data_IF_166577208866
#
_entry.id   IF_166577208866
#
_cell.length_a   1.000
_cell.length_b   1.000
_cell.length_c   1.000
_cell.angle_alpha   90.00
_cell.angle_beta   90.00
_cell.angle_gamma   90.00
#
_symmetry.space_group_name_H-M   'P 1'
#
loop_
_entity.id
_entity.type
_entity.pdbx_description
1 polymer ?
#
# COMPACT_ATOMS: atom_id res chain seq x y z
N UNK A 1 12.62 -2.96 28.18
CA UNK A 1 11.28 -2.65 28.15
C UNK A 1 11.17 -1.43 27.06
N UNK A 2 10.37 -1.62 26.47
CA UNK A 2 10.42 -0.13 25.83
C UNK A 2 10.21 0.06 24.10
N UNK A 3 9.45 -0.24 23.60
CA UNK A 3 9.30 0.44 22.22
C UNK A 3 7.98 -0.55 21.47
N UNK A 4 7.48 -1.58 21.29
CA UNK A 4 7.16 -2.84 21.07
C UNK A 4 6.00 -2.87 22.02
N UNK A 5 6.38 -2.79 23.18
CA UNK A 5 5.19 -2.71 24.27
C UNK A 5 4.41 -1.17 24.23
N UNK A 6 4.98 -0.11 23.88
CA UNK A 6 4.15 1.24 23.70
C UNK A 6 3.44 1.15 22.26
N UNK A 7 3.99 0.11 21.42
CA UNK A 7 3.01 0.55 19.95
C UNK A 7 2.21 -0.29 19.92
N UNK A 8 2.29 -1.64 20.97
CA UNK A 8 0.99 -2.33 21.16
C UNK A 8 0.10 -2.11 21.94
N UNK A 9 0.08 -1.35 23.23
CA UNK A 9 -0.74 0.16 23.77
C UNK A 9 -1.33 0.87 23.20
N UNK A 10 -0.73 1.74 22.40
CA UNK A 10 -0.99 2.64 21.15
C UNK A 10 -2.13 1.67 19.82
N UNK A 11 -1.67 0.30 19.96
CA UNK A 11 -2.80 0.02 18.73
C UNK A 11 -4.41 -0.56 19.20
N UNK A 12 -4.22 -1.33 20.59
CA UNK A 12 -5.44 -1.38 21.36
C UNK A 12 -6.48 -0.43 21.60
N UNK A 13 -5.49 0.84 21.98
CA UNK A 13 -6.40 2.24 22.27
C UNK A 13 -7.33 2.89 21.13
N UNK A 14 -6.87 2.94 20.08
CA UNK A 14 -6.78 3.26 18.75
C UNK A 14 -8.05 2.30 18.50
N UNK A 15 -7.99 1.56 18.43
CA UNK A 15 -9.01 0.26 17.72
C UNK A 15 -10.30 0.56 18.67
N UNK A 16 -9.96 0.46 20.51
CA UNK A 16 -11.14 0.70 20.95
C UNK A 16 -12.17 1.93 20.69
N UNK A 17 -11.31 3.18 20.83
CA UNK A 17 -12.29 4.26 20.50
C UNK A 17 -12.37 4.64 19.29
N UNK A 18 -12.25 4.11 17.89
CA UNK A 18 -12.76 4.17 16.64
C UNK A 18 -13.97 2.82 16.35
N UNK A 19 -13.76 2.06 17.32
CA UNK A 19 -14.83 0.84 17.59
C UNK A 19 -15.57 1.07 18.15
N UNK A 20 -16.00 2.00 19.40
CA UNK A 20 -16.63 3.20 19.66
C UNK A 20 -17.52 3.75 19.21
N UNK A 21 -16.93 4.40 18.17
CA UNK A 21 -17.41 5.30 17.19
C UNK A 21 -17.43 5.09 15.62
N UNK A 22 -17.46 4.12 15.27
CA UNK A 22 -17.91 3.48 14.47
C UNK A 22 -19.04 2.91 14.27
N UNK A 23 -20.12 3.52 13.12
CA UNK A 23 -21.75 2.86 13.79
C UNK A 23 -21.84 1.19 12.82
N UNK A 24 -20.57 0.95 12.98
CA UNK A 24 -20.62 -0.83 12.34
C UNK A 24 -19.42 -1.29 12.48
N UNK A 25 -19.33 -2.37 13.74
CA UNK A 25 -18.00 -3.17 14.34
C UNK A 25 -17.44 -3.74 12.87
N UNK A 26 -17.97 -4.16 11.92
CA UNK A 26 -17.57 -5.18 10.58
C UNK A 26 -16.30 -4.30 9.69
N UNK A 27 -17.07 -2.92 9.45
CA UNK A 27 -15.84 -1.90 8.94
C UNK A 27 -14.39 -1.82 9.27
N UNK A 28 -14.79 -1.76 10.78
CA UNK A 28 -13.37 -1.61 11.90
C UNK A 28 -12.20 -3.11 11.49
N UNK A 29 -13.56 -4.50 11.53
CA UNK A 29 -12.52 -5.31 11.38
C UNK A 29 -12.11 -5.66 10.04
N UNK A 30 -12.91 -5.08 9.45
CA UNK A 30 -12.32 -5.17 7.54
C UNK A 30 -10.84 -4.36 7.54
N UNK A 31 -10.92 -3.52 8.01
CA UNK A 31 -10.08 -2.14 8.20
C UNK A 31 -8.87 -2.65 8.69
N UNK A 32 -8.94 -3.37 10.01
CA UNK A 32 -7.88 -4.35 10.39
C UNK A 32 -7.07 -5.31 10.19
N UNK A 33 -8.24 -5.99 9.03
CA UNK A 33 -7.48 -7.16 8.38
C UNK A 33 -6.93 -6.57 7.06
N UNK A 34 -7.33 -6.00 6.64
CA UNK A 34 -6.18 -5.21 5.39
C UNK A 34 -5.14 -4.54 5.64
N UNK A 35 -5.48 -3.79 6.84
CA UNK A 35 -3.37 -3.38 7.68
C UNK A 35 -2.82 -4.67 7.81
N UNK A 36 -3.31 -6.01 8.34
CA UNK A 36 -2.46 -7.13 8.75
C UNK A 36 -2.32 -7.35 7.31
N UNK A 37 -3.09 -7.40 6.63
CA UNK A 37 -2.10 -8.03 4.96
C UNK A 37 -1.28 -7.30 4.21
N UNK A 38 -1.89 -5.99 4.23
CA UNK A 38 -0.71 -4.98 4.01
C UNK A 38 0.65 -5.06 4.69
N UNK A 39 0.51 -5.09 5.92
CA UNK A 39 1.88 -5.32 6.67
C UNK A 39 2.95 -7.21 6.28
N UNK A 40 1.87 -8.05 5.89
CA UNK A 40 2.13 -8.57 5.69
C UNK A 40 3.19 -8.88 4.07
N UNK A 41 2.52 -8.08 3.44
CA UNK A 41 2.95 -8.07 2.09
C UNK A 41 4.27 -7.29 2.11
N UNK A 42 4.32 -5.92 3.05
CA UNK A 42 5.67 -5.36 2.97
C UNK A 42 6.62 -6.12 3.96
N UNK A 43 6.40 -6.69 4.89
CA UNK A 43 7.65 -7.67 5.27
C UNK A 43 8.16 -9.09 4.53
N UNK A 44 7.11 -9.62 3.58
CA UNK A 44 7.58 -10.10 2.51
C UNK A 44 8.49 -9.36 1.13
N UNK A 45 7.99 -8.57 1.05
CA UNK A 45 8.72 -7.43 0.13
C UNK A 45 10.31 -7.32 0.84
N UNK A 46 10.36 -6.73 2.20
CA UNK A 46 11.54 -6.82 2.89
C UNK A 46 12.29 -7.98 3.18
N UNK A 47 11.60 -9.25 2.84
CA UNK A 47 12.56 -10.94 2.96
C UNK A 47 12.81 -10.91 1.47
N UNK A 48 12.70 -10.23 0.53
CA UNK A 48 13.11 -10.23 -0.27
C UNK A 48 14.26 -8.93 -0.99
N UNK A 49 14.15 -7.83 -0.61
CA UNK A 49 15.07 -7.24 -0.46
C UNK A 49 16.51 -7.77 -0.01
N UNK A 50 16.18 -8.51 1.37
CA UNK A 50 17.25 -8.98 2.10
C UNK A 50 17.97 -10.31 1.51
N UNK A 51 17.12 -10.85 0.63
CA UNK A 51 17.75 -12.31 -0.31
C UNK A 51 18.45 -11.64 -1.46
N UNK A 52 17.89 -10.07 -2.25
CA UNK A 52 18.54 -9.47 -2.72
C UNK A 52 20.17 -9.11 -2.50
N UNK A 53 20.08 -8.43 -1.18
CA UNK A 53 21.28 -8.18 -0.63
C UNK A 53 22.26 -9.07 -0.39
N UNK A 54 22.01 -9.86 -0.26
CA UNK A 54 22.38 -11.45 0.30
C UNK A 54 23.32 -11.90 -0.90
N UNK A 55 22.47 -12.20 -2.10
CA UNK A 55 23.03 -12.44 -3.06
C UNK A 55 24.04 -11.37 -4.09
N UNK A 56 24.22 -10.19 -3.61
CA UNK A 56 24.79 -9.49 -4.49
C UNK A 56 26.12 -9.24 -3.63
N UNK A 57 26.25 -9.54 -2.36
CA UNK A 57 27.32 -9.42 -1.30
C UNK A 57 28.12 -11.15 -2.21
N UNK A 58 27.04 -12.68 -2.20
CA UNK A 58 27.23 -13.77 -2.57
C UNK A 58 28.06 -13.25 -4.04
N UNK A 59 27.52 -12.78 -5.07
CA UNK A 59 28.12 -12.52 -5.93
C UNK A 59 29.36 -11.91 -6.01
N UNK A 60 29.27 -10.82 -5.08
CA UNK A 60 31.07 -10.14 -4.77
C UNK A 60 32.11 -10.89 -4.36
N UNK A 61 31.67 -11.67 -3.45
CA UNK A 61 32.71 -12.67 -2.76
C UNK A 61 33.08 -13.95 -3.87
N UNK A 62 32.23 -14.58 -4.73
CA UNK A 62 32.66 -15.20 -5.62
C UNK A 62 33.80 -14.56 -7.35
N UNK A 63 33.87 -13.68 -7.24
CA UNK A 63 34.12 -12.71 -7.74
C UNK A 63 35.33 -12.59 -7.79
N UNK A 64 35.48 -12.29 -6.18
CA UNK A 64 36.75 -12.39 -5.47
C UNK A 64 37.74 -13.66 -5.24
N UNK A 65 36.84 -14.65 -4.91
CA UNK A 65 36.97 -16.26 -4.97
C UNK A 65 37.76 -16.54 -6.09
N UNK A 66 37.33 -15.84 -7.34
CA UNK A 66 37.58 -16.66 -8.76
C UNK A 66 38.71 -15.93 -8.94
N UNK A 67 39.22 -14.75 -8.49
CA UNK A 67 40.38 -13.98 -8.77
C UNK A 67 41.42 -14.34 -8.04
N UNK A 68 41.45 -14.72 -7.24
CA UNK A 68 42.65 -15.40 -6.24
C UNK A 68 43.33 -16.79 -7.00
N UNK A 69 42.72 -17.69 -7.42
CA UNK A 69 44.15 -18.61 -7.93
C UNK A 69 44.99 -17.73 -9.09
N UNK A 70 44.07 -16.95 -9.89
CA UNK A 70 44.85 -16.28 -10.65
C UNK A 70 45.74 -14.90 -10.85
N UNK A 71 45.92 -14.76 -9.22
CA UNK A 71 46.52 -14.03 -8.27
C UNK A 71 47.99 -14.80 -8.06
N UNK A 72 47.52 -16.02 -7.35
CA UNK A 72 48.53 -17.33 -6.66
C UNK A 72 49.40 -17.76 -8.62
N UNK A 73 48.77 -18.23 -9.79
CA UNK A 73 49.63 -18.07 -10.88
C UNK A 73 50.33 -17.19 -11.22
N UNK A 74 49.82 -16.05 -11.12
CA UNK A 74 50.59 -14.58 -11.70
C UNK A 74 51.68 -14.76 -10.33
N UNK A 75 52.00 -15.05 -9.27
CA UNK A 75 53.00 -14.77 -8.33
C UNK A 75 53.49 -16.21 -8.52
N UNK A 76 53.47 -16.87 -8.96
CA UNK A 76 54.26 -18.47 -9.11
C UNK A 76 54.83 -18.22 -10.19
N UNK A 77 54.25 -17.62 -11.47
CA UNK A 77 55.11 -17.35 -12.75
C UNK A 77 56.03 -16.16 -12.36
N UNK A 78 55.85 -15.12 -11.61
CA UNK A 78 56.95 -13.82 -11.62
C UNK A 78 58.08 -14.93 -10.69
N UNK A 79 58.02 -15.49 -9.85
CA UNK A 79 58.80 -16.13 -8.99
C UNK A 79 59.78 -17.12 -10.41
N UNK A 80 59.03 -18.08 -10.90
CA UNK A 80 60.00 -18.79 -11.68
C UNK A 80 60.47 -18.03 -12.52
N UNK A 81 60.20 -16.82 -12.97
CA UNK A 81 60.88 -15.42 -13.74
C UNK A 81 61.57 -15.02 -13.11
N UNK A 82 62.51 -15.53 -12.17
CA UNK A 82 63.41 -14.61 -11.09
C UNK A 82 63.16 -13.09 -10.68
N UNK A 83 61.92 -12.53 -10.89
CA UNK A 83 61.15 -11.37 -10.19
C UNK A 83 60.59 -11.10 -9.55
N UNK A 84 61.28 -11.32 -8.16
CA UNK A 84 61.15 -10.94 -7.34
C UNK A 84 59.80 -9.98 -6.73
N UNK A 85 60.21 -8.54 -7.43
CA UNK A 85 59.46 -7.25 -7.24
C UNK A 85 57.76 -7.28 -7.55
N UNK A 86 57.72 -8.19 -8.91
CA UNK A 86 56.29 -8.70 -9.27
C UNK A 86 55.56 -9.68 -8.05
N UNK A 87 56.42 -11.04 -7.65
CA UNK A 87 55.85 -11.95 -6.99
C UNK A 87 55.51 -11.52 -5.67
N UNK A 88 56.27 -10.41 -4.62
CA UNK A 88 56.12 -9.73 -3.90
C UNK A 88 54.22 -8.98 -3.89
N UNK A 89 54.28 -8.32 -5.00
CA UNK A 89 53.32 -7.59 -5.34
C UNK A 89 51.93 -8.51 -5.44
N UNK A 90 51.73 -9.52 -5.93
CA UNK A 90 51.15 -10.25 -6.58
C UNK A 90 50.43 -11.20 -5.17
N UNK A 91 51.24 -11.58 -4.45
CA UNK A 91 51.21 -12.29 -2.72
C UNK A 91 50.04 -11.24 -2.22
N UNK A 92 51.00 -9.94 -2.18
CA UNK A 92 50.08 -8.56 -1.76
C UNK A 92 48.43 -8.38 -1.92
N UNK A 93 48.59 -8.74 -3.65
CA UNK A 93 47.12 -8.43 -4.04
C UNK A 93 46.12 -9.66 -3.71
N UNK A 94 47.06 -10.54 -3.37
CA UNK A 94 46.15 -12.07 -3.13
C UNK A 94 45.69 -11.96 -1.73
N UNK A 95 46.47 -11.84 -0.23
CA UNK A 95 46.26 -11.25 0.65
C UNK A 95 44.93 -10.24 0.60
N UNK A 96 44.99 -9.53 0.09
CA UNK A 96 44.10 -8.29 0.39
C UNK A 96 42.62 -8.98 -0.14
N UNK A 97 42.79 -9.58 -1.27
CA UNK A 97 41.85 -10.27 -1.83
C UNK A 97 40.88 -11.21 -0.92
N UNK A 98 41.84 -12.36 -0.13
CA UNK A 98 41.32 -13.11 0.87
C UNK A 98 40.91 -12.47 2.25
N UNK A 99 41.40 -11.21 2.62
CA UNK A 99 40.37 -10.69 3.74
C UNK A 99 39.22 -9.89 3.24
N UNK A 100 39.39 -9.55 2.27
CA UNK A 100 38.23 -8.78 1.86
C UNK A 100 36.92 -9.87 1.44
N UNK A 101 37.39 -11.36 1.31
CA UNK A 101 36.55 -12.66 1.36
C UNK A 101 35.88 -13.04 2.40
N UNK A 102 37.28 -13.11 3.33
CA UNK A 102 36.58 -12.88 4.80
C UNK A 102 35.70 -12.41 5.42
N UNK A 103 35.90 -10.76 4.94
CA UNK A 103 35.04 -10.04 5.31
C UNK A 103 33.38 -9.70 4.72
N UNK A 104 33.03 -10.10 3.45
CA UNK A 104 32.37 -10.73 2.67
C UNK A 104 31.37 -11.57 3.21
N UNK A 105 32.22 -12.84 3.44
CA UNK A 105 31.37 -14.02 4.53
C UNK A 105 30.48 -13.69 5.44
N UNK A 106 31.54 -12.71 6.35
CA UNK A 106 30.89 -12.38 7.61
C UNK A 106 29.59 -11.64 7.51
N UNK A 107 29.70 -10.48 6.70
CA UNK A 107 28.13 -9.80 6.60
C UNK A 107 27.26 -10.80 5.90
N UNK A 108 27.53 -11.99 4.75
CA UNK A 108 26.64 -13.35 4.22
C UNK A 108 26.11 -13.55 5.14
N UNK A 109 26.99 -14.01 6.33
CA UNK A 109 26.31 -14.95 7.48
C UNK A 109 25.18 -13.64 8.58
N UNK A 110 25.51 -12.39 8.43
CA UNK A 110 24.66 -11.64 9.53
C UNK A 110 23.39 -11.38 8.45
N UNK A 111 23.49 -11.25 7.25
CA UNK A 111 22.85 -11.39 6.05
C UNK A 111 21.13 -12.52 6.37
N UNK A 112 22.18 -13.20 6.33
CA UNK A 112 21.46 -14.39 6.52
C UNK A 112 20.68 -14.57 8.00
N UNK A 113 21.19 -14.23 8.87
CA UNK A 113 20.50 -14.59 10.36
C UNK A 113 19.44 -13.50 10.14
N UNK A 114 19.41 -12.23 9.38
CA UNK A 114 18.30 -11.90 9.60
C UNK A 114 16.96 -12.47 8.92
N UNK A 115 17.51 -12.90 7.52
CA UNK A 115 16.87 -13.77 6.55
C UNK A 115 15.84 -14.61 7.18
N UNK A 116 16.85 -14.94 8.27
CA UNK A 116 15.98 -16.20 9.05
C UNK A 116 14.73 -15.58 9.88
N UNK A 117 15.22 -14.69 10.76
CA UNK A 117 14.41 -13.89 11.81
C UNK A 117 13.19 -13.56 11.62
N UNK A 118 13.21 -12.46 9.64
CA UNK A 118 12.50 -12.11 8.81
C UNK A 118 11.65 -12.93 8.65
N UNK A 119 11.51 -14.16 8.19
CA UNK A 119 10.97 -15.40 7.63
C UNK A 119 10.24 -15.89 8.67
N UNK A 120 10.93 -16.02 9.85
CA UNK A 120 10.05 -16.48 10.89
C UNK A 120 9.01 -15.77 11.70
N UNK A 121 8.99 -13.93 11.35
CA UNK A 121 8.43 -13.23 11.54
C UNK A 121 6.90 -13.43 10.84
N UNK A 122 7.44 -13.76 9.51
CA UNK A 122 6.55 -13.37 8.19
C UNK A 122 5.49 -14.79 8.47
N UNK A 123 6.01 -16.01 9.22
CA UNK A 123 5.26 -17.11 9.27
C UNK A 123 3.89 -16.85 10.50
N UNK A 124 4.79 -16.19 11.38
CA UNK A 124 4.02 -15.81 12.65
C UNK A 124 2.79 -14.86 12.35
N UNK A 125 2.99 -13.80 11.27
CA UNK A 125 2.01 -12.84 11.29
C UNK A 125 0.91 -13.30 10.01
N UNK A 126 1.24 -14.48 9.13
CA UNK A 126 0.65 -15.29 8.27
C UNK A 126 -0.47 -15.75 9.11
N UNK A 127 0.05 -16.63 10.11
CA UNK A 127 -0.86 -17.32 10.71
C UNK A 127 -2.31 -16.47 11.76
N UNK A 128 -1.19 -14.91 12.20
CA UNK A 128 -2.16 -14.29 12.76
C UNK A 128 -3.39 -13.64 11.91
N UNK A 129 -3.09 -13.23 10.76
CA UNK A 129 -4.07 -12.62 9.62
C UNK A 129 -4.93 -13.98 9.36
N UNK A 130 -4.93 -15.27 9.11
CA UNK A 130 -5.48 -16.27 9.10
C UNK A 130 -6.79 -16.33 10.21
N UNK A 131 -6.18 -16.30 11.53
CA UNK A 131 -6.88 -15.98 12.74
C UNK A 131 -7.98 -15.15 12.66
N UNK A 132 -7.18 -14.22 12.47
CA UNK A 132 -7.92 -12.49 11.90
C UNK A 132 -9.19 -12.76 11.41
N UNK A 133 -8.69 -13.57 10.08
CA UNK A 133 -10.11 -13.50 9.25
C UNK A 133 -10.92 -14.51 10.14
N UNK A 134 -10.81 -15.70 10.35
CA UNK A 134 -12.20 -16.54 10.90
C UNK A 134 -12.23 -15.52 12.38
N UNK A 135 -11.83 -15.25 13.01
CA UNK A 135 -12.28 -14.45 13.91
C UNK A 135 -13.77 -13.05 13.39
N UNK A 136 -12.59 -12.16 12.26
CA UNK A 136 -14.07 -11.30 11.78
C UNK A 136 -15.36 -11.82 11.19
N UNK A 137 -14.96 -12.81 10.66
CA UNK A 137 -16.10 -13.93 9.67
C UNK A 137 -17.36 -13.98 11.09
N UNK A 138 -16.60 -14.64 12.30
CA UNK A 138 -17.26 -15.07 13.13
C UNK A 138 -18.37 -13.95 13.98
N UNK A 139 -17.28 -13.08 14.33
CA UNK A 139 -17.77 -11.42 14.60
C UNK A 139 -19.32 -10.78 13.88
N UNK A 140 -18.38 -11.03 12.63
CA UNK A 140 -19.73 -10.04 11.46
C UNK A 140 -21.00 -11.17 10.88
N UNK A 141 -20.91 -12.01 11.82
CA UNK A 141 -21.90 -13.47 11.42
C UNK A 141 -23.11 -12.75 12.70
N UNK A 142 -22.32 -12.55 14.22
CA UNK A 142 -22.97 -13.02 15.18
C UNK A 142 -24.02 -11.09 15.49
N UNK A 143 -23.19 -10.48 14.45
CA UNK A 143 -23.30 -8.92 14.61
C UNK A 143 -24.63 -8.98 13.77
N UNK A 144 -24.60 -9.56 12.63
CA UNK A 144 -25.75 -9.88 11.50
C UNK A 144 -26.59 -10.08 12.39
N UNK A 145 -26.55 -11.50 13.02
CA UNK A 145 -27.62 -12.24 13.96
C UNK A 145 -28.69 -11.63 14.22
N UNK A 146 -27.54 -10.43 15.34
CA UNK A 146 -28.26 -9.59 16.15
C UNK A 146 -29.13 -8.77 15.48
N UNK A 147 -28.68 -7.75 14.61
CA UNK A 147 -29.26 -6.81 14.00
C UNK A 147 -30.93 -7.34 13.25
N UNK A 148 -30.47 -8.57 12.70
CA UNK A 148 -31.56 -9.65 12.67
C UNK A 148 -33.00 -9.61 13.71
N UNK A 149 -32.38 -9.66 14.31
CA UNK A 149 -33.25 -10.10 15.68
C UNK A 149 -33.75 -8.65 16.56
N UNK A 150 -33.06 -7.08 16.24
CA UNK A 150 -33.45 -5.82 16.57
C UNK A 150 -34.77 -5.79 15.63
N UNK A 151 -34.30 -5.69 13.95
CA UNK A 151 -35.64 -5.22 12.96
C UNK A 151 -36.69 -6.32 13.55
N UNK A 152 -36.26 -7.41 13.66
CA UNK A 152 -37.50 -8.19 13.55
C UNK A 152 -38.54 -7.81 14.98
N UNK A 153 -37.65 -7.08 16.18
CA UNK A 153 -38.40 -6.85 17.65
C UNK A 153 -38.97 -5.49 17.17
N UNK A 154 -38.36 -4.90 16.20
CA UNK A 154 -39.02 -3.68 15.85
C UNK A 154 -40.28 -3.44 15.16
N UNK A 155 -40.26 -4.77 14.20
CA UNK A 155 -41.38 -5.01 13.22
C UNK A 155 -42.32 -5.75 13.92
N UNK A 156 -42.07 -6.04 15.06
CA UNK A 156 -42.66 -7.25 15.82
C UNK A 156 -43.80 -5.86 17.15
N UNK A 157 -42.67 -4.77 17.45
CA UNK A 157 -43.33 -3.58 18.24
C UNK A 157 -43.93 -2.49 17.02
N UNK A 158 -44.30 -2.89 15.86
CA UNK A 158 -44.84 -1.59 15.28
C UNK A 158 -46.21 -2.12 14.96
N UNK A 159 -46.22 -3.84 15.19
CA UNK A 159 -47.70 -3.81 15.65
C UNK A 159 -48.42 -4.47 16.39
N UNK A 160 -49.39 -3.69 16.68
CA UNK A 160 -50.23 -3.16 18.07
C UNK A 160 -49.34 -3.24 19.02
N UNK A 161 -50.14 -2.06 20.27
CA UNK A 161 -49.80 -1.61 21.57
C UNK A 161 -49.56 -2.40 22.43
N UNK A 162 -48.29 -3.02 23.02
CA UNK A 162 -48.53 -3.37 24.26
C UNK A 162 -47.34 -2.77 25.16
N UNK A 163 -46.68 -1.85 25.15
CA UNK A 163 -45.84 -1.22 26.02
C UNK A 163 -45.86 -1.90 27.68
N UNK A 164 -46.76 -2.91 28.16
CA UNK A 164 -46.17 -3.33 29.05
C UNK A 164 -45.41 -4.59 29.37
N UNK A 165 -45.09 -5.60 28.40
CA UNK A 165 -44.27 -6.95 28.27
C UNK A 165 -42.73 -5.66 27.85
N UNK A 166 -42.63 -4.63 27.08
CA UNK A 166 -41.21 -4.06 26.43
C UNK A 166 -40.74 -3.79 28.25
N UNK A 167 -41.03 -3.04 29.06
CA UNK A 167 -40.84 -3.29 30.12
C UNK A 167 -39.88 -3.95 31.14
N UNK A 168 -40.14 -5.02 30.77
CA UNK A 168 -39.58 -6.88 31.12
C UNK A 168 -38.52 -6.72 30.27
N UNK A 169 -38.52 -6.51 28.78
CA UNK A 169 -38.14 -6.85 27.90
C UNK A 169 -36.68 -5.93 28.11
N UNK A 170 -36.91 -5.08 28.03
CA UNK A 170 -35.61 -3.50 28.96
C UNK A 170 -34.79 -4.59 29.58
N UNK A 171 -35.28 -4.52 30.88
CA UNK A 171 -34.55 -5.02 31.75
C UNK A 171 -33.57 -6.52 32.12
N UNK A 172 -34.18 -7.20 31.09
CA UNK A 172 -33.59 -8.82 30.47
C UNK A 172 -32.41 -8.36 29.92
N UNK A 173 -32.56 -7.12 28.70
CA UNK A 173 -31.40 -6.83 27.84
C UNK A 173 -30.23 -5.69 28.57
N UNK A 174 -30.62 -5.06 30.06
CA UNK A 174 -29.68 -4.80 30.92
C UNK A 174 -28.95 -5.79 31.26
N UNK A 175 -29.38 -6.82 31.61
CA UNK A 175 -28.57 -8.34 32.24
C UNK A 175 -27.61 -8.62 31.54
N UNK A 176 -28.15 -8.97 30.37
CA UNK A 176 -27.38 -9.42 29.19
C UNK A 176 -26.12 -8.64 28.97
N UNK A 177 -26.26 -7.31 28.77
CA UNK A 177 -25.30 -6.41 28.71
C UNK A 177 -23.97 -6.76 29.56
N UNK A 178 -24.75 -6.71 31.16
CA UNK A 178 -23.51 -6.78 32.18
C UNK A 178 -23.26 -8.37 32.33
N UNK A 179 -23.22 -9.48 31.71
CA UNK A 179 -23.04 -10.65 31.30
C UNK A 179 -22.15 -10.81 30.51
N UNK A 180 -22.08 -9.87 29.17
CA UNK A 180 -21.63 -10.10 27.87
C UNK A 180 -20.53 -8.86 28.38
N UNK A 181 -20.25 -7.75 29.25
CA UNK A 181 -19.55 -7.21 29.74
C UNK A 181 -18.33 -8.08 30.91
N UNK A 182 -18.80 -9.41 31.63
CA UNK A 182 -18.57 -9.56 32.59
C UNK A 182 -17.62 -11.07 31.81
N UNK A 183 -18.28 -11.77 30.84
CA UNK A 183 -17.38 -12.33 29.74
C UNK A 183 -16.31 -11.82 28.87
N UNK A 184 -16.48 -10.52 28.65
CA UNK A 184 -15.49 -9.52 28.06
C UNK A 184 -13.93 -9.17 28.93
N UNK A 185 -14.49 -8.93 30.46
CA UNK A 185 -13.38 -8.75 31.55
C UNK A 185 -12.64 -9.91 31.69
N UNK A 186 -13.62 -11.51 31.22
CA UNK A 186 -12.76 -13.07 31.36
C UNK A 186 -12.02 -12.83 30.47
N UNK A 187 -12.23 -12.63 29.19
CA UNK A 187 -11.41 -12.95 28.15
C UNK A 187 -10.11 -12.09 28.35
N UNK A 188 -9.66 -10.67 29.04
CA UNK A 188 -9.19 -9.87 29.57
C UNK A 188 -8.07 -11.27 30.62
N UNK A 189 -8.78 -11.80 31.23
CA UNK A 189 -7.93 -12.41 32.58
C UNK A 189 -7.40 -13.83 31.42
N UNK A 190 -7.68 -14.27 30.00
CA UNK A 190 -7.03 -15.19 29.57
C UNK A 190 -5.71 -14.86 28.35
N UNK A 191 -5.85 -13.28 28.06
CA UNK A 191 -4.67 -12.82 27.40
C UNK A 191 -3.48 -12.80 28.32
N UNK A 192 -4.36 -12.44 30.15
CA UNK A 192 -2.78 -12.42 30.38
C UNK A 192 -2.11 -13.97 31.26
N UNK A 193 -2.68 -14.73 30.76
CA UNK A 193 -2.53 -16.27 30.35
C UNK A 193 -1.14 -16.73 29.31
N UNK A 194 -1.21 -15.65 28.53
CA UNK A 194 0.05 -15.37 27.78
C UNK A 194 1.34 -15.38 28.32
N UNK A 195 2.03 -15.98 29.03
CA UNK A 195 3.39 -16.20 29.20
C UNK A 195 3.63 -17.43 30.02
N UNK A 196 4.91 -18.53 29.23
CA UNK A 196 4.94 -19.67 30.00
C UNK A 196 5.87 -20.24 30.98
N UNK A 197 5.84 -21.38 31.23
CA UNK A 197 6.67 -22.30 30.67
C UNK A 197 5.89 -23.75 31.03
N UNK A 198 6.65 -24.71 30.52
CA UNK A 198 6.06 -26.14 29.59
C UNK A 198 5.80 -27.24 30.51
N UNK A 199 4.74 -28.19 30.38
CA UNK A 199 4.32 -29.73 30.64
C UNK A 199 3.29 -29.93 29.63
N UNK A 200 2.73 -31.33 29.55
CA UNK A 200 3.43 -32.34 29.60
C UNK A 200 2.49 -33.06 29.67
N UNK A 201 1.41 -33.94 29.01
CA UNK A 201 0.34 -34.80 29.14
C UNK A 201 -0.56 -34.15 28.99
N UNK A 202 -1.50 -35.04 27.98
CA UNK A 202 -3.15 -35.17 27.54
C UNK A 202 -3.12 -34.91 26.50
N UNK A 203 -3.46 -35.91 25.92
CA UNK A 203 -3.41 -36.10 24.08
C UNK A 203 -4.26 -37.61 23.65
N UNK A 204 -3.75 -38.65 25.12
CA UNK A 204 -4.08 -40.18 24.50
C UNK A 204 -5.57 -40.63 24.81
N UNK A 205 -6.15 -39.91 26.07
CA UNK A 205 -7.47 -40.38 26.45
C UNK A 205 -8.53 -40.07 25.99
N UNK A 206 -8.74 -39.01 24.80
CA UNK A 206 -9.30 -38.17 23.99
C UNK A 206 -9.87 -39.44 22.88
N UNK A 207 -8.53 -39.11 22.33
CA UNK A 207 -8.09 -40.52 20.85
C UNK A 207 -9.02 -41.67 21.03
N UNK A 208 -8.74 -42.08 22.68
CA UNK A 208 -9.21 -43.85 22.60
C UNK A 208 -10.45 -43.47 23.19
N UNK A 209 -11.29 -42.56 23.64
CA UNK A 209 -13.00 -42.65 24.14
C UNK A 209 -13.65 -42.07 22.72
N UNK A 210 -12.99 -41.91 21.45
CA UNK A 210 -13.46 -41.30 19.94
C UNK A 210 -13.83 -42.76 19.25
N UNK A 211 -12.71 -43.76 19.88
CA UNK A 211 -12.47 -44.86 19.14
C UNK A 211 -13.70 -45.87 19.48
N UNK A 212 -14.07 -45.55 20.94
CA UNK A 212 -15.28 -46.80 20.99
C UNK A 212 -16.76 -46.10 21.23
N UNK A 213 -17.22 -44.62 20.59
CA UNK A 213 -18.35 -44.17 20.05
C UNK A 213 -18.86 -44.55 18.88
N UNK A 214 -17.98 -45.35 18.05
CA UNK A 214 -18.46 -45.61 16.21
C UNK A 214 -18.41 -46.74 16.48
N UNK A 215 -19.66 -47.35 15.66
CA UNK A 215 -19.42 -49.34 15.27
C UNK A 215 -17.96 -49.61 14.14
N UNK A 216 -17.77 -50.77 14.06
CA UNK A 216 -15.94 -50.72 13.28
C UNK A 216 -16.82 -50.86 11.79
N UNK A 217 -17.42 -50.71 11.50
CA UNK A 217 -18.50 -50.34 10.22
C UNK A 217 -18.28 -48.79 9.91
N UNK A 218 -18.06 -47.99 10.92
CA UNK A 218 -18.16 -46.61 10.47
C UNK A 218 -19.85 -45.92 9.98
N UNK A 219 -20.62 -47.44 10.15
CA UNK A 219 -22.57 -46.91 9.52
C UNK A 219 -23.40 -46.35 10.91
N UNK A 220 -22.77 -46.65 12.16
CA UNK A 220 -23.51 -45.92 12.91
C UNK A 220 -22.34 -45.52 14.51
N UNK A 221 -23.20 -44.80 14.90
CA UNK A 221 -22.52 -43.90 15.96
C UNK A 221 -23.65 -44.04 17.74
N UNK A 222 -22.70 -44.72 18.84
CA UNK A 222 -23.73 -44.78 19.83
C UNK A 222 -24.43 -43.12 20.73
N UNK A 223 -25.31 -43.25 20.75
CA UNK A 223 -26.24 -41.48 21.39
C UNK A 223 -26.32 -41.93 22.56
N UNK A 224 -25.46 -41.19 23.80
CA UNK A 224 -25.27 -41.46 24.91
C UNK A 224 -26.69 -41.14 25.97
N UNK A 225 -27.36 -40.37 25.43
CA UNK A 225 -28.42 -40.10 25.94
C UNK A 225 -30.06 -40.53 26.14
N UNK A 226 -30.13 -41.17 24.51
CA UNK A 226 -30.71 -41.90 24.21
C UNK A 226 -30.82 -43.57 24.14
N UNK A 227 -29.82 -43.94 24.44
CA UNK A 227 -29.19 -45.10 24.81
C UNK A 227 -29.45 -46.08 23.42
N UNK A 228 -29.46 -45.81 22.24
CA UNK A 228 -29.46 -46.46 20.81
C UNK A 228 -28.95 -46.23 20.12
N UNK A 229 -28.39 -47.09 19.07
CA UNK A 229 -27.43 -47.02 17.90
C UNK A 229 -28.35 -46.33 16.79
N UNK A 230 -28.04 -44.86 15.87
CA UNK A 230 -28.33 -44.26 15.32
C UNK A 230 -27.45 -44.28 14.05
N UNK A 231 -28.16 -44.36 12.57
CA UNK A 231 -27.00 -44.69 11.85
C UNK A 231 -26.92 -43.16 11.25
N UNK A 232 -25.62 -42.78 10.51
CA UNK A 232 -25.08 -41.54 9.68
C UNK A 232 -25.66 -41.49 8.79
N UNK A 233 -26.74 -40.86 8.88
CA UNK A 233 -26.96 -40.36 7.78
C UNK A 233 -26.29 -39.90 6.59
N UNK A 234 -26.14 -40.21 5.76
CA UNK A 234 -25.68 -39.52 4.27
C UNK A 234 -26.50 -38.42 4.10
N UNK A 235 -25.74 -37.46 3.77
CA UNK A 235 -26.24 -35.91 3.57
C UNK A 235 -27.96 -36.37 2.98
N UNK A 236 -28.75 -35.67 2.95
CA UNK A 236 -30.56 -35.50 2.17
C UNK A 236 -30.36 -33.66 2.20
N UNK A 237 -29.85 -33.98 0.50
CA UNK A 237 -30.39 -32.46 -0.31
C UNK A 237 -30.58 -31.15 0.57
N UNK A 238 -29.62 -30.60 1.03
CA UNK A 238 -30.05 -29.29 0.86
C UNK A 238 -30.20 -28.44 -0.30
N UNK A 239 -31.37 -27.49 -0.06
CA UNK A 239 -31.60 -26.98 -1.39
C UNK A 239 -30.11 -26.02 -1.63
N UNK A 240 -29.55 -26.21 -3.28
CA UNK A 240 -28.65 -25.00 -3.91
C UNK A 240 -29.23 -23.80 -3.72
N UNK A 241 -28.75 -22.80 -2.80
CA UNK A 241 -28.85 -21.67 -3.38
C UNK A 241 -28.59 -21.24 -4.56
N UNK A 242 -29.84 -19.79 -4.59
CA UNK A 242 -29.68 -19.37 -5.88
C UNK A 242 -28.24 -18.90 -6.22
N UNK A 243 -27.89 -18.88 -7.32
CA UNK A 243 -26.23 -18.84 -8.14
C UNK A 243 -26.43 -17.44 -7.81
N UNK A 244 -25.32 -16.84 -7.40
CA UNK A 244 -24.77 -15.24 -7.17
C UNK A 244 -24.42 -15.02 -8.94
N UNK A 245 -24.95 -13.85 -9.33
CA UNK A 245 -24.96 -14.05 -10.73
C UNK A 245 -23.40 -13.23 -10.66
N UNK A 246 -22.75 -13.92 -11.49
CA UNK A 246 -21.86 -13.82 -11.64
C UNK A 246 -21.15 -12.81 -11.58
N UNK A 247 -20.17 -12.22 -10.74
CA UNK A 247 -19.46 -10.97 -10.64
C UNK A 247 -18.23 -11.34 -11.47
N UNK A 248 -18.65 -10.88 -12.54
CA UNK A 248 -17.24 -10.70 -13.44
C UNK A 248 -15.45 -11.15 -12.94
N UNK A 249 -14.99 -12.17 -12.36
CA UNK A 249 -13.74 -12.69 -12.18
C UNK A 249 -13.09 -11.59 -12.44
N UNK A 250 -12.19 -11.43 -11.01
CA UNK A 250 -11.10 -10.18 -11.04
C UNK A 250 -10.32 -10.44 -12.27
N UNK A 251 -10.20 -9.59 -13.25
CA UNK A 251 -9.56 -9.88 -14.61
C UNK A 251 -7.92 -10.06 -14.24
N UNK A 252 -7.79 -11.06 -14.09
CA UNK A 252 -6.46 -11.75 -14.26
C UNK A 252 -5.52 -11.05 -14.99
N UNK A 253 -5.30 -10.47 -15.90
CA UNK A 253 -4.47 -9.38 -16.90
C UNK A 253 -4.08 -8.47 -16.28
N UNK A 254 -3.27 -7.69 -17.17
CA UNK A 254 -3.13 -6.94 -17.12
C UNK A 254 -3.55 -5.53 -17.00
N UNK A 255 -5.02 -5.26 -17.27
CA UNK A 255 -5.91 -4.53 -17.36
C UNK A 255 -6.45 -4.09 -15.98
N UNK A 256 -6.10 -5.14 -15.28
CA UNK A 256 -6.40 -4.80 -13.53
C UNK A 256 -5.16 -4.14 -13.21
N UNK A 257 -4.07 -4.78 -13.21
CA UNK A 257 -2.83 -4.15 -13.06
C UNK A 257 -2.41 -2.72 -13.65
N UNK A 258 -2.82 -2.28 -14.95
CA UNK A 258 -2.95 -1.37 -15.11
C UNK A 258 -3.85 -0.15 -14.65
N UNK A 259 -4.89 -0.38 -13.50
CA UNK A 259 -5.87 0.39 -13.20
C UNK A 259 -5.34 0.95 -11.62
N UNK A 260 -4.81 0.21 -10.94
CA UNK A 260 -4.01 0.36 -9.76
C UNK A 260 -2.47 1.33 -10.44
N UNK A 261 -1.68 0.83 -10.93
CA UNK A 261 -0.44 1.63 -11.14
C UNK A 261 -1.00 3.00 -11.75
N UNK A 262 -1.85 3.57 -12.88
CA UNK A 262 -2.77 4.51 -13.04
C UNK A 262 -3.30 5.30 -11.95
N UNK A 263 -3.52 4.74 -10.62
CA UNK A 263 -4.22 5.33 -9.63
C UNK A 263 -3.32 5.57 -8.78
N UNK A 264 -2.03 4.93 -8.15
CA UNK A 264 -0.67 4.96 -7.60
C UNK A 264 0.26 6.49 -8.82
N UNK A 265 -0.25 6.39 -10.14
CA UNK A 265 0.55 7.26 -10.66
C UNK A 265 0.13 8.68 -10.91
N UNK A 266 -0.93 9.00 -10.52
CA UNK A 266 -2.27 9.87 -10.04
C UNK A 266 -1.85 10.43 -8.74
N UNK A 267 -1.69 9.67 -7.36
CA UNK A 267 -1.55 9.93 -6.38
C UNK A 267 -0.33 10.59 -6.16
N UNK A 268 1.08 10.55 -6.93
CA UNK A 268 2.19 10.59 -6.93
C UNK A 268 1.85 12.05 -7.80
N UNK A 269 2.13 11.87 -8.92
CA UNK A 269 2.03 13.49 -9.83
C UNK A 269 0.65 14.41 -9.11
N UNK A 270 -0.29 14.51 -8.40
CA UNK A 270 -1.23 15.17 -7.60
C UNK A 270 0.43 15.77 -6.34
N UNK A 271 0.93 15.21 -5.90
CA UNK A 271 2.30 15.75 -5.09
C UNK A 271 2.79 16.91 -5.93
N UNK A 272 3.80 16.49 -6.65
CA UNK A 272 4.26 17.36 -8.05
C UNK A 272 3.18 18.72 -7.99
N UNK A 273 1.38 18.73 -8.40
CA UNK A 273 0.63 19.41 -8.52
C UNK A 273 0.62 20.60 -7.52
N UNK A 274 0.53 19.95 -6.04
CA UNK A 274 0.36 20.64 -5.25
C UNK A 274 1.45 21.17 -4.93
N UNK A 275 2.53 21.05 -4.65
CA UNK A 275 3.96 22.13 -5.19
C UNK A 275 3.78 22.63 -6.30
N UNK A 276 3.85 22.85 -7.59
CA UNK A 276 3.84 23.79 -8.63
C UNK A 276 2.48 24.29 -8.26
N UNK A 277 1.46 24.34 -7.15
CA UNK A 277 0.13 25.41 -6.99
C UNK A 277 0.92 26.21 -5.82
N UNK A 278 1.49 25.93 -4.71
CA UNK A 278 2.13 26.31 -3.98
C UNK A 278 3.26 27.31 -4.49
N UNK A 279 3.94 26.87 -5.52
CA UNK A 279 5.09 27.50 -6.33
C UNK A 279 3.94 28.82 -6.95
N UNK A 280 3.57 28.70 -7.67
CA UNK A 280 2.14 29.44 -8.07
C UNK A 280 1.86 30.49 -7.41
N UNK A 281 1.06 30.54 -6.17
CA UNK A 281 1.09 31.17 -5.14
C UNK A 281 2.00 32.20 -4.12
N UNK A 282 3.03 31.23 -4.42
CA UNK A 282 4.00 32.21 -3.86
C UNK A 282 4.63 33.58 -5.17
N UNK A 283 4.65 33.17 -6.09
CA UNK A 283 5.02 33.94 -7.37
C UNK A 283 4.25 35.34 -7.56
N UNK A 284 2.86 34.21 -7.19
CA UNK A 284 1.57 35.24 -7.21
C UNK A 284 1.66 36.38 -6.60
N UNK A 285 2.27 35.98 -5.12
CA UNK A 285 2.22 36.83 -3.86
C UNK A 285 3.47 37.81 -4.28
N UNK A 286 4.29 37.23 -5.01
CA UNK A 286 5.65 37.98 -4.58
C UNK A 286 5.27 39.51 -5.51
N UNK A 287 5.00 38.84 -7.12
CA UNK A 287 4.58 39.56 -8.43
C UNK A 287 3.62 40.71 -7.59
N UNK A 288 2.91 40.20 -6.74
CA UNK A 288 1.75 41.54 -6.64
C UNK A 288 2.53 42.65 -5.58
N UNK A 289 3.43 42.34 -5.02
CA UNK A 289 4.03 43.32 -3.78
C UNK A 289 5.02 43.79 -4.95
N UNK A 290 5.58 43.50 -5.85
CA UNK A 290 6.65 44.22 -6.96
C UNK A 290 6.25 45.12 -8.06
N UNK A 291 4.76 45.08 -8.66
CA UNK A 291 4.44 46.37 -9.18
C UNK A 291 3.29 46.48 -8.52
N UNK A 292 3.43 48.11 -8.46
CA UNK A 292 2.49 49.05 -7.71
C UNK A 292 1.54 49.35 -8.50
N UNK A 293 0.52 49.09 -8.23
CA UNK A 293 -1.28 48.28 -8.28
C UNK A 293 -2.09 49.21 -7.51
N UNK A 294 -2.88 50.14 -7.96
CA UNK A 294 -4.07 50.52 -7.16
C UNK A 294 -4.80 49.58 -5.87
N UNK A 295 -4.97 50.06 -4.73
CA UNK A 295 -5.38 48.94 -4.12
C UNK A 295 -6.62 48.57 -3.98
N UNK A 296 -7.63 48.91 -5.08
CA UNK A 296 -8.26 47.96 -5.46
C UNK A 296 -7.92 46.46 -6.31
N UNK A 297 -7.39 46.57 -6.82
CA UNK A 297 -6.99 45.46 -8.04
C UNK A 297 -6.08 45.06 -6.98
N UNK A 298 -5.32 45.39 -6.12
CA UNK A 298 -4.29 44.32 -5.37
C UNK A 298 -5.13 43.53 -4.45
N UNK A 299 -6.39 44.28 -3.44
CA UNK A 299 -7.69 43.57 -2.83
C UNK A 299 -7.93 41.96 -3.20
N UNK A 300 -8.11 42.66 -4.34
CA UNK A 300 -9.25 41.63 -5.63
C UNK A 300 -8.23 40.17 -6.12
N UNK A 301 -7.01 40.75 -6.43
CA UNK A 301 -5.45 39.72 -6.49
C UNK A 301 -5.20 39.02 -5.65
N UNK A 302 -5.24 39.59 -4.42
CA UNK A 302 -4.72 38.68 -2.82
C UNK A 302 -5.98 38.21 -2.15
N UNK A 303 -7.29 38.86 -2.42
CA UNK A 303 -8.58 37.90 -2.22
C UNK A 303 -8.48 36.79 -3.11
N UNK A 304 -8.31 36.33 -4.34
CA UNK A 304 -8.35 35.51 -5.50
C UNK A 304 -7.02 34.58 -5.05
N UNK A 305 -6.27 34.84 -4.64
CA UNK A 305 -4.45 33.83 -4.32
C UNK A 305 -5.23 33.15 -3.03
N UNK A 306 -5.47 33.79 -2.10
CA UNK A 306 -6.64 33.41 -0.73
C UNK A 306 -7.22 32.64 -1.07
N UNK A 307 -8.55 32.84 -1.95
CA UNK A 307 -8.98 31.76 -2.51
C UNK A 307 -8.70 30.54 -3.06
N UNK A 308 -7.87 30.89 -3.56
CA UNK A 308 -6.75 29.46 -4.34
C UNK A 308 -5.78 28.81 -3.59
N UNK A 309 -5.50 29.11 -2.50
CA UNK A 309 -4.55 28.82 -1.45
C UNK A 309 -5.48 27.85 -0.55
N UNK A 310 -6.84 28.14 0.13
CA UNK A 310 -7.49 27.44 0.47
C UNK A 310 -8.14 26.45 -0.21
N UNK A 311 -8.04 26.12 -1.08
CA UNK A 311 -8.83 25.11 -1.84
C UNK A 311 -7.75 24.06 -2.58
N UNK A 312 -6.42 24.43 -2.36
CA UNK A 312 -5.34 24.10 -2.62
C UNK A 312 -4.70 22.96 -1.32
N UNK A 313 -4.79 23.84 0.17
CA UNK A 313 -4.60 23.59 1.51
C UNK A 313 -5.64 22.35 1.61
N UNK A 314 -6.85 22.22 1.12
CA UNK A 314 -8.03 20.93 1.52
C UNK A 314 -7.33 20.07 0.57
N UNK A 315 -6.97 20.17 -0.87
CA UNK A 315 -6.35 19.23 -1.56
C UNK A 315 -4.93 18.25 -0.78
N UNK A 316 -4.54 19.25 -0.44
CA UNK A 316 -2.86 18.90 0.58
C UNK A 316 -3.13 18.43 1.53
N UNK A 317 -4.33 18.56 1.99
CA UNK A 317 -4.66 17.91 4.14
C UNK A 317 -5.14 16.63 3.31
N UNK A 318 -6.15 16.51 1.94
CA UNK A 318 -6.50 15.51 1.94
C UNK A 318 -5.32 14.41 1.73
N UNK A 319 -4.48 14.98 0.91
CA UNK A 319 -3.15 13.65 0.25
C UNK A 319 -2.05 13.34 1.36
N UNK A 320 -2.44 14.19 2.53
CA UNK A 320 -1.21 13.79 3.69
C UNK A 320 -2.00 13.50 4.90
N UNK A 321 -3.33 12.75 4.64
CA UNK A 321 -4.60 11.90 5.22
C UNK A 321 -4.29 10.43 4.80
N UNK A 322 -3.94 10.80 3.40
CA UNK A 322 -3.54 8.86 2.91
C UNK A 322 -5.06 8.66 2.03
N UNK A 323 -5.92 9.74 1.94
CA UNK A 323 -6.85 9.39 0.87
C UNK A 323 -6.89 10.15 -0.39
N UNK A 324 -6.77 9.32 -1.37
CA UNK A 324 -6.43 10.38 -2.51
C UNK A 324 -7.93 11.02 -3.20
N UNK A 325 -7.61 12.28 -2.97
CA UNK A 325 -8.92 12.80 -3.60
C UNK A 325 -9.35 12.29 -4.89
N UNK A 326 -10.63 11.98 -4.95
CA UNK A 326 -11.26 11.55 -6.56
C UNK A 326 -10.97 12.36 -7.46
N UNK A 327 -10.63 11.85 -8.77
CA UNK A 327 -9.91 11.96 -10.03
C UNK A 327 -10.78 13.31 -10.23
N UNK A 328 -12.28 13.55 -10.49
CA UNK A 328 -12.97 14.52 -10.84
C UNK A 328 -12.65 15.58 -9.86
N UNK A 329 -12.43 16.02 -8.70
CA UNK A 329 -12.15 16.98 -7.76
C UNK A 329 -10.72 17.51 -8.09
N UNK A 330 -9.77 16.76 -8.70
CA UNK A 330 -8.10 17.49 -8.66
C UNK A 330 -8.29 17.84 -10.21
N UNK A 331 -9.12 17.18 -11.60
CA UNK A 331 -9.23 17.95 -12.32
C UNK A 331 -9.94 19.14 -12.48
N UNK A 332 -11.45 19.45 -11.63
CA UNK A 332 -11.60 20.15 -11.44
C UNK A 332 -10.91 21.54 -10.83
N UNK A 333 -10.31 21.05 -9.97
CA UNK A 333 -9.16 22.06 -9.40
C UNK A 333 -8.50 22.90 -10.12
N UNK A 334 -7.54 21.86 -11.30
CA UNK A 334 -7.05 22.04 -11.97
C UNK A 334 -7.93 23.21 -13.14
N UNK A 335 -8.85 22.94 -13.67
CA UNK A 335 -9.54 24.23 -14.68
C UNK A 335 -9.88 25.28 -13.64
N UNK A 336 -10.03 25.13 -12.59
CA UNK A 336 -10.30 26.32 -11.15
C UNK A 336 -9.17 27.04 -11.49
N UNK A 337 -7.78 26.49 -11.09
CA UNK A 337 -6.44 27.47 -11.16
C UNK A 337 -6.70 28.03 -12.19
N UNK A 338 -7.08 27.16 -13.91
CA UNK A 338 -6.74 28.22 -15.09
C UNK A 338 -7.59 29.20 -14.87
N UNK A 339 -8.60 29.15 -14.97
CA UNK A 339 -9.76 30.01 -15.14
C UNK A 339 -9.28 31.50 -13.60
N UNK A 340 -9.29 31.07 -12.57
CA UNK A 340 -8.56 32.79 -11.98
C UNK A 340 -6.98 33.31 -12.83
N UNK A 341 -6.28 32.24 -13.08
CA UNK A 341 -5.48 32.94 -14.29
C UNK A 341 -5.67 33.76 -15.21
N UNK A 342 -6.75 33.08 -15.88
CA UNK A 342 -7.60 34.21 -17.18
C UNK A 342 -7.82 34.85 -16.45
N UNK A 343 -8.81 34.97 -15.74
CA UNK A 343 -9.56 36.06 -15.22
C UNK A 343 -8.29 37.38 -14.61
N UNK A 344 -7.19 37.07 -14.26
CA UNK A 344 -6.17 37.52 -13.39
C UNK A 344 -5.69 38.48 -15.07
N UNK A 345 -5.55 37.62 -15.74
CA UNK A 345 -5.17 38.35 -16.87
C UNK A 345 -5.75 39.42 -17.70
N UNK A 346 -7.06 38.85 -17.77
CA UNK A 346 -8.10 39.71 -18.60
C UNK A 346 -7.67 41.39 -17.82
N UNK A 347 -8.22 41.37 -16.38
CA UNK A 347 -8.23 42.57 -15.12
C UNK A 347 -7.01 43.27 -15.46
N UNK A 348 -5.79 43.03 -15.76
CA UNK A 348 -4.60 43.62 -16.38
C UNK A 348 -4.50 44.24 -17.83
N UNK A 349 -5.75 43.67 -18.27
CA UNK A 349 -5.17 44.31 -19.64
C UNK A 349 -4.63 42.60 -20.76
N UNK A 350 -5.08 41.93 -20.24
CA UNK A 350 -4.38 40.88 -21.29
C UNK A 350 -3.44 40.77 -21.86
N UNK A 351 -2.99 40.99 -23.10
CA UNK A 351 -1.30 40.68 -23.64
C UNK A 351 -0.28 41.03 -22.39
N UNK A 352 -0.15 42.47 -22.05
CA UNK A 352 1.35 42.92 -21.30
C UNK A 352 0.79 42.36 -20.00
N UNK A 353 -0.32 42.06 -19.10
CA UNK A 353 0.00 41.64 -18.21
C UNK A 353 0.99 40.40 -17.71
N UNK A 354 1.67 40.83 -16.52
CA UNK A 354 2.80 39.63 -16.60
C UNK A 354 2.41 38.28 -15.75
N UNK A 355 1.05 38.07 -15.79
CA UNK A 355 0.68 37.18 -14.79
C UNK A 355 0.67 36.06 -15.99
N UNK A 356 0.85 36.20 -16.97
CA UNK A 356 0.41 34.88 -17.75
C UNK A 356 1.71 33.65 -17.66
N UNK A 357 2.61 34.28 -16.98
CA UNK A 357 3.71 33.34 -16.04
C UNK A 357 3.04 32.08 -15.69
N UNK A 358 2.24 32.55 -15.27
CA UNK A 358 1.36 31.39 -14.04
C UNK A 358 1.17 30.18 -15.41
N UNK A 359 0.85 30.80 -16.21
CA UNK A 359 -0.05 29.07 -17.21
C UNK A 359 1.46 28.87 -17.33
N UNK A 360 2.64 28.87 -17.63
CA UNK A 360 3.68 27.70 -17.87
C UNK A 360 3.79 27.01 -16.12
N UNK A 361 3.39 27.61 -15.06
CA UNK A 361 3.71 26.58 -13.92
C UNK A 361 2.21 25.84 -13.69
N UNK A 362 1.28 26.13 -13.92
CA UNK A 362 0.38 25.08 -14.21
C UNK A 362 0.30 24.14 -15.21
N UNK A 363 0.63 24.29 -16.06
CA UNK A 363 0.86 23.81 -17.20
C UNK A 363 2.12 22.66 -16.84
N UNK A 364 3.06 23.17 -16.21
CA UNK A 364 3.98 21.97 -16.09
C UNK A 364 3.10 20.52 -14.84
N UNK A 365 2.63 21.47 -13.82
CA UNK A 365 2.05 20.92 -12.84
C UNK A 365 0.69 19.38 -13.74
N UNK A 366 0.16 20.40 -14.33
CA UNK A 366 -1.00 19.13 -15.23
C UNK A 366 -0.12 18.55 -15.81
N UNK A 367 1.37 18.57 -17.10
CA UNK A 367 1.81 17.45 -17.83
C UNK A 367 2.06 16.69 -17.29
N UNK A 368 3.13 16.92 -15.81
CA UNK A 368 3.59 16.04 -14.99
C UNK A 368 2.36 14.77 -14.38
N UNK A 369 1.75 15.49 -14.04
CA UNK A 369 0.31 14.77 -12.71
C UNK A 369 -1.03 13.99 -14.00
N UNK A 370 -1.47 14.54 -14.73
CA UNK A 370 -2.58 14.08 -15.79
C UNK A 370 -2.07 13.16 -16.98
N UNK A 371 -2.62 12.51 -17.22
CA UNK A 371 -2.63 11.49 -18.82
C UNK A 371 -2.57 12.56 -19.88
N UNK A 372 -1.86 11.63 -21.09
CA UNK A 372 -1.24 12.92 -21.99
C UNK A 372 -3.28 13.77 -22.48
N UNK A 373 -3.73 13.16 -22.79
CA UNK A 373 -5.28 13.36 -23.29
C UNK A 373 -5.37 14.58 -22.64
N UNK A 374 -5.59 14.15 -21.64
CA UNK A 374 -6.13 15.34 -20.35
C UNK A 374 -5.02 16.41 -20.58
N UNK A 375 -3.92 16.08 -20.40
CA UNK A 375 -2.69 17.48 -20.66
C UNK A 375 -3.08 18.14 -21.99
N UNK A 376 -3.23 17.74 -22.72
CA UNK A 376 -3.43 18.18 -24.59
C UNK A 376 -4.77 18.83 -24.46
N UNK A 377 -5.83 18.28 -23.61
CA UNK A 377 -6.93 19.07 -23.79
C UNK A 377 -6.61 20.41 -22.73
N UNK A 378 -6.07 20.63 -21.47
CA UNK A 378 -6.10 21.76 -20.78
C UNK A 378 -4.86 22.84 -21.62
N UNK A 379 -4.03 21.92 -21.92
CA UNK A 379 -3.17 22.81 -22.51
C UNK A 379 -3.55 23.61 -23.92
N UNK A 380 -4.73 23.15 -24.86
CA UNK A 380 -5.28 23.13 -26.11
C UNK A 380 -6.26 24.43 -25.43
N UNK A 381 -7.15 24.19 -24.44
CA UNK A 381 -7.95 25.12 -23.67
C UNK A 381 -6.90 26.78 -23.39
N UNK A 382 -5.83 26.53 -22.29
CA UNK A 382 -5.30 27.46 -22.32
C UNK A 382 -4.80 28.29 -23.55
N UNK A 383 -4.10 27.52 -24.38
CA UNK A 383 -3.50 28.09 -25.48
C UNK A 383 -4.99 28.71 -26.33
N UNK A 384 -5.78 27.84 -26.66
CA UNK A 384 -7.07 28.85 -27.27
C UNK A 384 -7.33 30.43 -26.55
N UNK A 385 -7.94 30.34 -25.17
CA UNK A 385 -7.95 31.34 -24.20
C UNK A 385 -7.18 32.42 -24.27
N UNK A 386 -6.18 32.11 -24.22
CA UNK A 386 -5.02 32.96 -23.84
C UNK A 386 -4.83 33.88 -25.11
N UNK A 387 -4.76 33.03 -26.45
CA UNK A 387 -4.37 33.19 -27.53
C UNK A 387 -5.71 34.17 -28.08
N UNK A 388 -6.95 34.46 -27.85
CA UNK A 388 -8.01 35.03 -28.06
C UNK A 388 -7.59 36.31 -27.50
N UNK A 389 -7.27 35.87 -26.21
CA UNK A 389 -7.01 37.87 -24.96
C UNK A 389 -5.71 38.02 -25.63
N UNK A 390 -4.82 37.51 -26.42
CA UNK A 390 -3.90 38.31 -26.63
C UNK A 390 -4.23 38.93 -28.11
N UNK A 391 -4.87 38.47 -29.02
CA UNK A 391 -5.28 38.50 -30.19
C UNK A 391 -6.52 39.82 -30.27
N UNK A 392 -7.29 39.94 -29.39
CA UNK A 392 -8.17 41.00 -28.70
C UNK A 392 -7.11 42.27 -28.37
N UNK A 393 -6.31 42.01 -27.23
CA UNK A 393 -5.25 43.36 -26.73
C UNK A 393 -4.04 43.47 -27.23
N UNK A 394 -3.25 42.91 -27.95
CA UNK A 394 -1.81 43.06 -28.74
C UNK A 394 -2.09 43.81 -29.78
N UNK A 395 -1.52 44.69 -30.07
CA UNK A 395 -1.12 45.70 -30.97
C UNK A 395 -0.28 44.47 -32.35
N UNK A 396 -0.64 44.78 -33.41
CA UNK A 396 0.05 43.75 -34.13
C UNK A 396 1.67 43.53 -34.48
N UNK A 397 2.15 44.64 -34.44
CA UNK A 397 3.52 44.52 -34.15
C UNK A 397 4.33 43.22 -33.07
N UNK A 398 3.04 43.02 -32.20
CA UNK A 398 3.69 41.97 -31.09
C UNK A 398 2.82 40.75 -31.16
N UNK A 399 2.38 40.10 -32.41
CA UNK A 399 1.97 39.03 -32.46
C UNK A 399 3.10 37.99 -33.08
N UNK A 400 4.02 38.26 -33.10
CA UNK A 400 5.33 37.39 -33.17
C UNK A 400 5.72 36.81 -31.36
N UNK A 401 5.66 38.19 -30.66
CA UNK A 401 5.69 37.52 -29.17
C UNK A 401 4.95 36.88 -28.72
N UNK A 402 3.42 36.88 -29.24
CA UNK A 402 2.42 36.21 -28.86
C UNK A 402 2.71 34.90 -29.50
N UNK A 403 3.04 34.75 -30.17
CA UNK A 403 3.38 33.68 -31.23
C UNK A 403 3.95 33.06 -30.31
N UNK A 404 5.41 33.31 -29.60
CA UNK A 404 6.25 32.82 -28.89
C UNK A 404 5.86 32.46 -27.54
N UNK A 405 4.65 32.96 -26.89
CA UNK A 405 4.52 33.05 -25.48
C UNK A 405 3.55 31.67 -25.71
N UNK A 406 2.31 31.64 -26.73
CA UNK A 406 1.57 29.98 -27.10
C UNK A 406 2.84 29.04 -27.64
N UNK A 407 3.84 29.33 -28.37
CA UNK A 407 4.09 27.59 -28.47
C UNK A 407 5.26 27.42 -27.00
N UNK A 408 5.47 28.46 -26.44
CA UNK A 408 6.35 28.38 -25.08
C UNK A 408 5.26 27.38 -23.96
N UNK A 409 3.89 27.52 -23.84
CA UNK A 409 3.04 26.92 -23.19
C UNK A 409 2.71 25.50 -23.44
N UNK A 410 3.09 25.65 -25.54
CA UNK A 410 3.03 24.20 -25.55
C UNK A 410 3.87 23.40 -25.59
N UNK A 411 5.07 23.95 -25.62
CA UNK A 411 6.45 23.04 -25.43
C UNK A 411 6.94 23.09 -23.96
N UNK A 412 6.45 23.44 -22.72
CA UNK A 412 6.24 23.17 -21.63
C UNK A 412 5.49 21.98 -21.39
N UNK A 413 4.04 21.77 -21.87
CA UNK A 413 3.36 20.91 -21.96
C UNK A 413 4.02 19.51 -21.96
N UNK A 414 4.57 19.38 -23.78
CA UNK A 414 5.13 18.30 -24.25
C UNK A 414 6.22 17.72 -23.42
N UNK A 415 7.21 18.85 -22.96
CA UNK A 415 8.80 18.51 -21.98
C UNK A 415 8.20 17.99 -21.27
N UNK A 416 7.10 18.20 -20.10
CA UNK A 416 6.39 17.37 -18.85
C UNK A 416 5.66 16.42 -19.09
N UNK A 417 5.12 16.09 -20.00
CA UNK A 417 4.44 14.67 -20.54
C UNK A 417 5.56 13.81 -21.16
N UNK A 418 6.37 14.15 -21.44
CA UNK A 418 7.45 13.26 -21.99
C UNK A 418 8.81 12.91 -20.80
N UNK A 419 8.70 13.52 -19.91
CA UNK A 419 8.95 13.28 -18.79
C UNK A 419 8.54 12.35 -17.84
N UNK A 420 7.53 12.79 -17.60
CA UNK A 420 6.30 11.83 -16.85
C UNK A 420 6.34 10.25 -17.34
N UNK A 421 6.42 10.49 -18.98
CA UNK A 421 6.20 9.12 -19.52
C UNK A 421 7.30 8.23 -19.66
N UNK A 422 8.65 9.01 -19.62
CA UNK A 422 9.68 8.21 -19.47
C UNK A 422 10.25 8.20 -17.82
N UNK A 423 9.68 8.47 -16.81
CA UNK A 423 9.99 7.85 -15.55
C UNK A 423 8.63 6.88 -15.03
N UNK A 424 7.76 6.88 -15.59
CA UNK A 424 6.08 5.87 -15.50
C UNK A 424 7.25 4.33 -16.23
N UNK A 425 7.72 5.03 -17.29
CA UNK A 425 8.34 3.73 -18.45
C UNK A 425 9.49 2.92 -17.18
N UNK A 426 10.22 3.64 -16.84
CA UNK A 426 11.46 3.31 -15.87
C UNK A 426 11.15 2.48 -14.68
N UNK A 427 9.96 3.26 -14.22
CA UNK A 427 9.25 2.53 -12.67
C UNK A 427 8.21 0.96 -12.99
N UNK A 428 8.18 0.66 -14.14
CA UNK A 428 7.20 -0.08 -14.84
C UNK A 428 8.21 -1.16 -15.30
N UNK A 429 9.66 -0.69 -15.46
CA UNK A 429 10.61 -1.96 -15.92
C UNK A 429 11.17 -1.94 -14.85
N UNK A 430 11.82 -1.05 -13.36
CA UNK A 430 12.09 -1.90 -12.03
C UNK A 430 11.58 -2.43 -11.52
N UNK A 431 9.75 -2.65 -11.81
CA UNK A 431 8.77 -3.24 -10.80
C UNK A 431 8.60 -5.00 -11.67
N UNK A 432 8.76 -4.86 -13.35
CA UNK A 432 8.71 -5.83 -13.42
C UNK A 432 10.27 -6.89 -13.74
N UNK A 433 10.91 -6.02 -13.57
CA UNK A 433 12.54 -6.95 -13.08
C UNK A 433 12.32 -7.45 -11.89
N UNK A 434 11.53 -6.63 -10.79
CA UNK A 434 11.73 -7.15 -9.80
C UNK A 434 10.75 -8.70 -9.53
N UNK A 435 9.45 -8.22 -9.96
CA UNK A 435 8.77 -9.95 -10.69
C UNK A 435 9.02 -10.97 -10.58
N UNK A 436 10.00 -10.70 -12.35
CA UNK A 436 11.03 -11.52 -12.99
C UNK A 436 11.88 -12.16 -11.91
N UNK A 437 12.45 -11.74 -10.99
CA UNK A 437 13.28 -12.45 -9.94
C UNK A 437 12.59 -12.76 -9.05
N UNK A 438 11.13 -12.69 -8.65
CA UNK A 438 10.63 -13.14 -7.45
C UNK A 438 9.46 -14.47 -8.17
N UNK A 439 9.25 -14.61 -9.24
CA UNK A 439 9.31 -15.80 -10.34
C UNK A 439 9.93 -16.56 -10.13
N UNK A 440 11.64 -16.23 -10.54
CA UNK A 440 12.41 -17.33 -10.75
C UNK A 440 13.26 -17.87 -9.39
N UNK A 441 13.03 -16.89 -7.87
CA UNK A 441 13.31 -17.26 -6.70
C UNK A 441 11.93 -18.37 -6.60
N UNK A 442 10.80 -17.91 -6.54
CA UNK A 442 9.43 -18.71 -6.24
C UNK A 442 9.87 -20.45 -7.17
N UNK A 443 10.29 -20.23 -7.86
CA UNK A 443 10.62 -21.56 -9.06
C UNK A 443 11.79 -22.18 -8.37
N UNK A 444 12.68 -21.77 -7.85
CA UNK A 444 14.29 -22.15 -7.16
C UNK A 444 13.76 -22.93 -5.77
N UNK A 445 12.50 -22.20 -5.07
CA UNK A 445 12.09 -22.65 -3.99
C UNK A 445 11.20 -23.72 -3.83
N UNK A 446 10.34 -23.85 -4.89
CA UNK A 446 9.30 -24.90 -5.21
C UNK A 446 10.22 -26.42 -5.89
N UNK A 447 11.49 -26.22 -6.11
CA UNK A 447 12.34 -27.32 -6.66
C UNK A 447 13.20 -27.85 -6.17
N UNK A 448 12.51 -29.10 -5.32
CA UNK A 448 13.29 -29.95 -4.19
C UNK A 448 15.10 -30.45 -4.92
N UNK A 449 16.05 -30.42 -4.18
CA UNK A 449 17.12 -30.45 -4.58
C UNK A 449 16.95 -31.60 -5.39
N UNK A 450 18.06 -32.37 -6.33
CA UNK A 450 17.82 -33.14 -6.91
C UNK A 450 18.82 -34.07 -6.13
N UNK A 451 18.23 -35.55 -5.90
CA UNK A 451 18.83 -36.55 -4.63
C UNK A 451 19.92 -37.13 -5.62
N UNK A 452 21.46 -36.43 -5.61
CA UNK A 452 22.38 -37.22 -5.59
C UNK A 452 22.33 -38.26 -5.28
N UNK A 453 22.90 -39.44 -6.66
CA UNK A 453 22.74 -40.66 -6.12
C UNK A 453 23.96 -40.72 -5.08
N UNK A 454 23.95 -41.58 -4.03
CA UNK A 454 24.92 -42.10 -3.00
C UNK A 454 26.46 -42.79 -3.51
N UNK A 455 27.25 -42.21 -3.22
CA UNK A 455 28.37 -42.72 -3.65
C UNK A 455 28.46 -44.59 -3.22
N UNK A 456 29.18 -44.90 -3.99
CA UNK A 456 29.24 -46.47 -3.48
C UNK A 456 30.41 -46.72 -2.51
N UNK A 457 29.98 -47.15 -1.26
CA UNK A 457 30.92 -47.26 -0.55
C UNK A 457 32.06 -48.38 -0.98
N UNK A 458 33.04 -48.16 -1.13
CA UNK A 458 34.17 -48.92 -1.13
C UNK A 458 34.72 -49.82 -0.26
#
# INVERSE_FOLDING_TARGET
MSLLTRLRLLFNTEMSSALDRAEDPRQVLDYAYNQQQELLIRLRRGLVDVATSKQQLEHQAQRLQNRIPQLDDQARRAVTAGRDDLARVAIERRWLALNEVEGLNKQIAEVEADKQRLAGQERTLQVRVEQFRTHREVVSARYSAAEAEVRLKESLAGVSGELAELSMAVGRAEERADRLQARARAIDSLVDLGSFPPLGGGDFLEAELLHIMVSPDGKWYWDGIAQEWKPVAAAAAAAKPPEPKAQPAPERGLSSFAGTVRSEDLAYGQTVLVWARWILIGTGLLLSFWSPQSLTTLQIQLAAIIALAFGNFYLHVQLLRGHPALDNVVYGASAADIAVITALVLVQGGYPSPVFIFYFAAIVGISVAFPTWMTAGYTAIVIGIYGIICLATAPGDEYPAVFTRLLMIAAIAVCGNLFARSESNRRTDAIRIHDELLDEVEQEIATPPATQPAAPVA
#
